data_IF_238759224054
#
_entry.id   IF_238759224054
#
_cell.length_a   1.000
_cell.length_b   1.000
_cell.length_c   1.000
_cell.angle_alpha   90.00
_cell.angle_beta   90.00
_cell.angle_gamma   90.00
#
_symmetry.space_group_name_H-M   'P 1'
#
loop_
_entity.id
_entity.type
_entity.pdbx_description
1 polymer ?
#
# COMPACT_ATOMS: atom_id res chain seq x y z
N UNK A 1 -7.54 2.85 -22.91
CA UNK A 1 -7.19 2.45 -21.05
C UNK A 1 -6.27 1.37 -20.63
N UNK A 2 -4.97 1.62 -20.36
CA UNK A 2 -4.21 1.14 -20.13
C UNK A 2 -4.49 0.08 -18.93
N UNK A 3 -3.96 -1.56 -19.51
CA UNK A 3 -4.03 -2.90 -18.74
C UNK A 3 -3.56 -2.26 -17.00
N UNK A 4 -3.75 -2.56 -15.95
CA UNK A 4 -2.66 -2.63 -15.23
C UNK A 4 -2.35 -4.10 -14.94
N UNK A 5 -0.72 -3.66 -15.30
CA UNK A 5 -0.05 -5.60 -15.12
C UNK A 5 0.75 -5.41 -13.15
N UNK A 6 0.85 -6.29 -12.95
CA UNK A 6 1.08 -6.87 -11.45
C UNK A 6 2.90 -6.23 -11.19
N UNK A 7 3.43 -5.64 -12.79
CA UNK A 7 4.53 -4.94 -12.32
C UNK A 7 4.48 -3.78 -12.06
N UNK A 8 2.83 -3.06 -12.83
CA UNK A 8 2.92 -1.61 -12.49
C UNK A 8 3.00 -0.53 -11.12
N UNK A 9 3.95 0.23 -10.70
CA UNK A 9 4.13 0.80 -9.39
C UNK A 9 3.47 2.43 -9.43
N UNK A 10 1.98 2.21 -8.64
CA UNK A 10 1.69 3.61 -8.55
C UNK A 10 2.56 4.69 -7.43
N UNK A 11 2.76 5.79 -7.41
CA UNK A 11 3.23 6.28 -6.46
C UNK A 11 2.25 6.48 -5.84
N UNK A 12 2.37 6.36 -4.27
CA UNK A 12 1.58 7.13 -3.26
C UNK A 12 1.94 7.79 -1.87
N UNK A 13 1.31 8.57 -1.51
CA UNK A 13 1.93 9.15 -0.52
C UNK A 13 1.83 9.28 1.09
N UNK A 14 2.30 8.29 1.87
CA UNK A 14 1.92 8.45 3.15
C UNK A 14 1.34 9.47 4.04
N UNK A 15 0.01 9.43 4.54
CA UNK A 15 -0.74 10.49 4.95
C UNK A 15 -1.28 10.25 6.72
N UNK A 16 -0.89 8.86 6.88
CA UNK A 16 -0.69 8.51 8.70
C UNK A 16 0.02 7.48 8.64
N UNK A 17 0.49 7.34 10.06
CA UNK A 17 1.30 6.34 10.65
C UNK A 17 1.19 6.27 12.22
N UNK A 18 0.50 4.74 12.28
CA UNK A 18 0.26 4.77 13.81
C UNK A 18 1.28 3.40 14.29
N UNK A 19 1.99 3.47 15.25
CA UNK A 19 2.94 2.99 16.15
C UNK A 19 1.98 1.32 16.58
N UNK A 20 2.27 0.14 16.77
CA UNK A 20 1.63 -0.11 17.90
C UNK A 20 2.41 -1.47 17.77
N UNK A 21 3.23 -1.76 19.18
CA UNK A 21 4.49 -2.46 19.68
C UNK A 21 5.48 -2.76 18.19
N UNK A 22 5.38 -3.68 17.41
CA UNK A 22 6.00 -4.73 16.67
C UNK A 22 6.03 -3.89 15.29
N UNK A 23 4.28 -3.58 14.49
CA UNK A 23 3.74 -2.86 13.69
C UNK A 23 4.03 -1.41 13.77
N UNK A 24 3.43 -1.10 12.44
CA UNK A 24 3.49 0.08 11.62
C UNK A 24 1.76 -0.15 11.05
N UNK A 25 1.12 0.23 11.34
CA UNK A 25 -0.26 1.35 10.37
C UNK A 25 0.17 2.15 9.98
N UNK A 26 -0.20 1.99 8.74
CA UNK A 26 0.18 2.89 7.47
C UNK A 26 -0.86 3.27 6.73
N UNK A 27 -1.27 4.41 6.43
CA UNK A 27 -2.62 5.23 5.31
C UNK A 27 -1.40 5.74 4.57
N UNK A 28 -1.90 5.34 3.44
CA UNK A 28 -1.64 5.91 1.89
C UNK A 28 -2.59 6.42 1.34
N UNK A 29 -2.29 7.49 0.63
CA UNK A 29 -3.21 7.83 -0.45
C UNK A 29 -2.70 8.25 -1.57
N UNK A 30 -3.37 7.56 -3.15
CA UNK A 30 -2.93 7.79 -4.44
C UNK A 30 -3.16 9.23 -5.05
N UNK A 31 -2.08 9.62 -5.59
CA UNK A 31 -2.04 10.86 -6.02
C UNK A 31 -3.18 11.39 -6.72
N UNK A 32 -3.72 10.71 -7.90
CA UNK A 32 -4.66 10.80 -8.98
C UNK A 32 -5.90 10.67 -8.42
N UNK A 33 -6.29 9.59 -7.74
CA UNK A 33 -7.64 9.44 -7.52
C UNK A 33 -8.45 9.80 -6.01
N UNK A 34 -7.04 10.14 -5.18
CA UNK A 34 -7.36 10.25 -3.90
C UNK A 34 -7.80 9.28 -3.10
N UNK A 35 -7.53 7.65 -3.62
CA UNK A 35 -7.93 6.37 -2.80
C UNK A 35 -7.08 6.80 -1.74
N UNK A 36 -7.50 6.43 -0.65
CA UNK A 36 -6.81 5.08 0.57
C UNK A 36 -6.48 4.34 0.60
N UNK A 37 -5.70 3.81 1.24
CA UNK A 37 -5.68 2.24 1.71
C UNK A 37 -4.92 2.00 3.15
N UNK A 38 -5.35 1.34 3.91
CA UNK A 38 -4.56 1.25 5.01
C UNK A 38 -3.43 0.05 5.08
N UNK A 39 -2.79 -0.24 5.97
CA UNK A 39 -2.00 -1.47 5.47
C UNK A 39 -1.22 -1.52 7.70
N UNK A 40 -1.57 -2.86 7.79
CA UNK A 40 -1.67 -3.09 9.70
C UNK A 40 -0.98 -3.36 10.08
N UNK A 41 0.29 -4.00 8.93
CA UNK A 41 1.44 -4.98 9.23
C UNK A 41 2.64 -4.51 8.70
N UNK A 42 3.27 -3.38 8.64
CA UNK A 42 4.30 -2.56 8.05
C UNK A 42 5.30 -2.95 9.14
N UNK A 43 6.57 -3.45 8.74
CA UNK A 43 8.02 -3.69 10.21
C UNK A 43 7.51 -2.29 10.88
N UNK A 44 7.34 -2.42 12.23
CA UNK A 44 8.09 -1.03 13.06
C UNK A 44 8.99 -0.44 13.33
N UNK A 45 10.09 -0.76 12.89
CA UNK A 45 11.41 -0.43 12.75
C UNK A 45 11.57 0.25 11.48
N UNK A 46 11.27 0.20 10.67
CA UNK A 46 11.82 1.20 9.08
C UNK A 46 11.08 2.33 9.51
N UNK A 47 11.52 3.91 9.36
CA UNK A 47 11.53 4.61 9.63
C UNK A 47 10.65 5.46 8.38
N UNK A 48 9.40 5.27 8.75
CA UNK A 48 7.92 5.70 7.46
C UNK A 48 7.30 6.46 8.50
N UNK A 49 7.52 7.73 7.83
CA UNK A 49 6.23 9.17 8.39
C UNK A 49 5.45 9.37 7.07
N UNK A 50 4.39 10.65 7.86
CA UNK A 50 3.80 11.10 7.16
C UNK A 50 4.19 12.12 6.06
N UNK A 51 4.22 12.34 4.52
CA UNK A 51 5.11 12.72 4.11
C UNK A 51 5.53 11.96 2.63
N UNK A 52 6.46 10.58 3.35
CA UNK A 52 7.10 10.16 2.68
C UNK A 52 6.11 8.83 1.26
N UNK A 53 6.93 8.63 0.17
CA UNK A 53 6.58 8.35 -1.28
C UNK A 53 6.95 7.10 -0.79
N UNK A 54 5.47 6.31 -1.49
CA UNK A 54 6.09 4.57 -1.27
C UNK A 54 5.15 4.30 -2.45
N UNK A 55 5.45 2.97 -3.21
CA UNK A 55 4.52 2.47 -4.24
C UNK A 55 3.59 1.32 -4.04
N UNK A 56 2.35 1.53 -5.08
CA UNK A 56 1.13 0.46 -4.63
C UNK A 56 1.69 0.03 -6.09
N UNK A 57 1.23 -1.87 -5.42
CA UNK A 57 0.76 -2.55 -6.56
C UNK A 57 -0.34 -3.13 -6.90
N UNK A 58 -1.18 -3.27 -7.72
CA UNK A 58 -2.47 -3.84 -8.05
C UNK A 58 -2.37 -5.32 -8.60
N UNK A 59 -3.10 -6.27 -7.91
CA UNK A 59 -3.39 -7.46 -8.47
C UNK A 59 -5.24 -7.91 -8.67
N UNK A 60 -6.08 -8.17 -9.54
CA UNK A 60 -6.84 -8.70 -9.75
C UNK A 60 -6.87 -10.07 -8.78
N UNK A 61 -7.89 -10.21 -8.07
CA UNK A 61 -8.20 -11.64 -7.68
C UNK A 61 -9.16 -12.13 -7.81
N UNK A 62 -9.49 -13.76 -8.10
CA UNK A 62 -10.89 -13.88 -7.67
C UNK A 62 -11.41 -13.22 -6.07
N UNK A 63 -12.63 -13.15 -6.27
CA UNK A 63 -13.69 -12.36 -5.22
C UNK A 63 -13.86 -13.33 -4.32
N UNK A 64 -13.10 -12.77 -3.15
CA UNK A 64 -13.26 -13.42 -1.47
C UNK A 64 -13.81 -12.20 -0.57
N UNK A 65 -14.90 -12.35 -0.03
CA UNK A 65 -15.27 -11.28 0.79
C UNK A 65 -15.75 -9.84 0.49
N UNK A 66 -16.14 -10.34 -0.47
CA UNK A 66 -16.59 -8.87 -1.63
C UNK A 66 -15.29 -8.47 -2.20
N UNK A 67 -14.09 -8.56 -1.87
CA UNK A 67 -12.85 -7.69 -2.51
C UNK A 67 -12.34 -8.37 -3.44
N UNK A 68 -12.24 -7.88 -4.53
CA UNK A 68 -11.94 -7.98 -6.31
C UNK A 68 -10.00 -8.11 -6.06
N UNK A 69 -9.52 -7.20 -5.24
CA UNK A 69 -8.45 -6.82 -5.85
C UNK A 69 -7.29 -6.59 -4.60
N UNK A 70 -6.14 -7.39 -4.88
CA UNK A 70 -5.01 -7.41 -3.89
C UNK A 70 -4.03 -5.98 -4.12
N UNK A 71 -3.65 -5.81 -3.17
CA UNK A 71 -3.22 -4.01 -2.42
C UNK A 71 -1.37 -4.25 -2.32
N UNK A 72 -0.87 -4.62 -2.44
CA UNK A 72 0.83 -4.54 -2.14
C UNK A 72 1.25 -3.31 -1.87
N UNK A 73 1.71 -3.24 -1.09
CA UNK A 73 2.95 -1.70 -0.38
C UNK A 73 4.18 -2.15 -0.39
N UNK A 74 4.92 -1.06 -1.30
CA UNK A 74 6.27 -1.56 -1.64
C UNK A 74 7.29 -0.21 -1.61
N UNK A 75 8.64 -0.49 -0.88
CA UNK A 75 9.67 0.74 -0.88
C UNK A 75 9.94 1.00 -1.81
N UNK A 76 10.82 2.21 -2.06
CA UNK A 76 11.46 2.38 -3.07
C UNK A 76 11.98 1.58 -4.14
N UNK A 77 13.44 0.61 -3.43
CA UNK A 77 13.54 -0.47 -4.33
C UNK A 77 12.55 -1.97 -4.29
N UNK A 78 11.47 -1.43 -4.38
CA UNK A 78 10.61 -2.79 -4.65
C UNK A 78 10.38 -3.69 -3.60
N UNK A 79 11.08 -3.52 -2.41
CA UNK A 79 10.16 -4.27 -1.17
C UNK A 79 9.12 -4.64 -1.05
N UNK A 80 8.68 -5.61 -1.03
CA UNK A 80 7.10 -5.62 -0.22
C UNK A 80 7.12 -5.23 1.37
N UNK A 81 6.25 -3.93 1.47
CA UNK A 81 6.39 -4.05 3.27
C UNK A 81 5.07 -4.51 3.57
N UNK A 82 3.72 -4.87 2.79
CA UNK A 82 2.71 -5.29 3.48
C UNK A 82 1.42 -5.14 2.11
N UNK A 83 0.76 -5.88 2.28
CA UNK A 83 -0.71 -6.05 1.50
C UNK A 83 -2.12 -6.03 2.17
N UNK A 84 -3.07 -6.07 1.61
CA UNK A 84 -4.39 -5.65 1.80
C UNK A 84 -5.26 -6.22 0.65
N UNK A 85 -6.59 -6.89 0.78
CA UNK A 85 -7.63 -6.84 0.57
C UNK A 85 -8.50 -5.69 0.08
N UNK A 86 -9.08 -5.15 -1.14
CA UNK A 86 -9.91 -4.25 -0.94
C UNK A 86 -11.11 -4.57 -1.93
#
# INVERSE_FOLDING_TARGET
>A
MNEIREVDRFECKVVNVIQNLMWKGITIEENSTKGRVYFGRVNGELNISPGDALYLGIKPIYEVEDKTMQVTLYDAENKKLDWTLV
#
